data_IF_190581870754
#
_entry.id   IF_190581870754
#
_cell.length_a   1.000
_cell.length_b   1.000
_cell.length_c   1.000
_cell.angle_alpha   90.00
_cell.angle_beta   90.00
_cell.angle_gamma   90.00
#
_symmetry.space_group_name_H-M   'P 1'
#
loop_
_entity.id
_entity.type
_entity.pdbx_description
1 polymer ?
#
# COMPACT_ATOMS: atom_id res chain seq x y z
N UNK A 1 22.53 36.25 4.04
CA UNK A 1 23.91 36.21 3.65
C UNK A 1 23.90 35.41 2.33
N UNK A 2 23.93 35.46 1.18
CA UNK A 2 23.50 34.74 -0.03
C UNK A 2 25.25 34.68 -0.35
N UNK A 3 25.79 33.02 -0.32
CA UNK A 3 26.58 33.24 -0.64
C UNK A 3 27.15 32.26 -2.03
N UNK A 4 27.61 32.65 -2.97
CA UNK A 4 27.17 32.08 -4.18
C UNK A 4 28.13 31.02 -4.46
N UNK A 5 27.64 29.79 -4.48
CA UNK A 5 27.72 28.31 -5.24
C UNK A 5 28.50 28.48 -6.52
N UNK A 6 29.90 28.74 -6.06
CA UNK A 6 30.76 28.92 -6.90
C UNK A 6 32.02 27.36 -6.92
N UNK A 7 30.84 26.13 -6.96
CA UNK A 7 31.91 24.94 -7.11
C UNK A 7 31.97 25.27 -8.58
N UNK A 8 33.91 24.97 -8.70
CA UNK A 8 33.61 24.76 -10.21
C UNK A 8 33.90 23.19 -10.08
N UNK A 9 32.83 22.75 -10.33
CA UNK A 9 32.63 21.14 -10.58
C UNK A 9 33.51 20.42 -11.73
N UNK A 10 34.47 20.13 -11.32
CA UNK A 10 35.25 19.10 -12.48
C UNK A 10 33.96 18.64 -13.33
N UNK A 11 34.28 18.57 -14.83
CA UNK A 11 33.34 17.73 -15.72
C UNK A 11 33.16 16.78 -15.32
N UNK A 12 32.29 15.91 -14.70
CA UNK A 12 31.82 14.26 -14.74
C UNK A 12 32.21 13.95 -16.40
N UNK A 13 33.17 12.66 -15.94
CA UNK A 13 33.05 11.64 -17.27
C UNK A 13 32.21 11.32 -17.76
N UNK A 14 31.79 10.83 -19.03
CA UNK A 14 31.07 10.28 -18.93
C UNK A 14 30.70 9.27 -18.59
N UNK A 15 31.42 7.72 -18.17
CA UNK A 15 31.44 6.80 -17.03
C UNK A 15 30.81 7.34 -15.90
N UNK A 16 30.96 8.59 -15.34
CA UNK A 16 30.34 8.98 -14.14
C UNK A 16 28.58 9.08 -14.21
N UNK A 17 28.17 9.97 -15.49
CA UNK A 17 26.88 9.88 -16.32
C UNK A 17 26.13 9.15 -16.28
N UNK A 18 26.86 7.69 -16.43
CA UNK A 18 26.18 6.69 -16.92
C UNK A 18 26.30 5.75 -15.36
N UNK A 19 26.45 5.74 -14.63
CA UNK A 19 26.47 5.44 -13.15
C UNK A 19 25.72 5.92 -12.41
N UNK A 20 25.03 7.29 -12.44
CA UNK A 20 24.42 8.12 -12.02
C UNK A 20 22.98 7.75 -12.56
N UNK A 21 22.84 7.83 -14.28
CA UNK A 21 21.78 7.28 -14.62
C UNK A 21 21.43 6.26 -14.49
N UNK A 22 21.88 4.84 -13.77
CA UNK A 22 21.86 3.71 -13.55
C UNK A 22 21.36 4.10 -12.15
N UNK A 23 22.06 4.59 -11.41
CA UNK A 23 21.18 4.55 -9.79
C UNK A 23 20.05 5.28 -9.99
N UNK A 24 20.02 6.34 -11.12
CA UNK A 24 18.15 6.98 -10.52
C UNK A 24 17.06 5.49 -11.74
N UNK A 25 17.49 5.30 -12.72
CA UNK A 25 16.78 4.18 -13.01
C UNK A 25 16.37 3.05 -11.71
N UNK A 26 17.43 2.31 -10.69
CA UNK A 26 17.22 1.82 -9.86
C UNK A 26 16.31 1.95 -9.19
N UNK A 27 16.13 3.54 -8.70
CA UNK A 27 15.72 4.34 -7.97
C UNK A 27 14.13 4.05 -8.09
N UNK A 28 13.78 4.44 -9.50
CA UNK A 28 12.29 4.77 -9.93
C UNK A 28 11.93 2.91 -10.23
N UNK A 29 12.60 1.80 -10.43
CA UNK A 29 12.22 0.48 -10.38
C UNK A 29 11.79 0.03 -8.87
N UNK A 30 12.27 0.82 -7.82
CA UNK A 30 12.19 0.70 -6.26
C UNK A 30 10.69 1.21 -6.44
N UNK A 31 10.88 2.51 -6.52
CA UNK A 31 9.24 3.05 -6.65
C UNK A 31 8.21 2.63 -7.24
N UNK A 32 8.59 2.51 -8.53
CA UNK A 32 7.68 1.11 -8.95
C UNK A 32 6.87 -0.02 -8.57
N UNK A 33 7.84 -0.77 -7.57
CA UNK A 33 7.77 -1.86 -7.15
C UNK A 33 6.83 -1.53 -5.81
N UNK A 34 6.78 -0.26 -5.28
CA UNK A 34 6.21 -0.05 -3.88
C UNK A 34 4.88 0.63 -4.38
N UNK A 35 4.48 1.16 -5.54
CA UNK A 35 3.06 1.70 -5.81
C UNK A 35 2.93 0.03 -6.19
N UNK A 36 3.02 -0.81 -7.01
CA UNK A 36 2.87 -2.47 -6.70
C UNK A 36 2.18 -3.04 -5.52
N UNK A 37 3.20 -2.81 -5.00
CA UNK A 37 2.97 -3.08 -2.96
C UNK A 37 1.35 -2.43 -2.66
N UNK A 38 1.44 -1.50 -2.77
CA UNK A 38 0.05 -0.25 -2.21
C UNK A 38 -1.28 -1.21 -3.13
N UNK A 39 -0.80 -1.14 -4.36
CA UNK A 39 -2.03 -2.07 -5.08
C UNK A 39 -2.57 -3.02 -4.36
N UNK A 40 -1.44 -4.25 -4.02
CA UNK A 40 -1.89 -5.23 -3.95
C UNK A 40 -2.09 -4.86 -1.85
N UNK A 41 -2.05 -4.37 -1.38
CA UNK A 41 -2.23 -3.81 0.02
C UNK A 41 -4.16 -3.15 -0.17
N UNK A 42 -4.29 -2.50 -1.29
CA UNK A 42 -5.60 -2.43 -1.12
C UNK A 42 -6.84 -3.58 -1.73
N UNK A 43 -6.28 -4.12 -3.03
CA UNK A 43 -6.81 -5.01 -2.71
C UNK A 43 -7.02 -6.16 -1.66
N UNK A 44 -6.08 -6.09 -0.83
CA UNK A 44 -6.47 -7.10 0.72
C UNK A 44 -7.52 -6.26 1.74
N UNK A 45 -7.21 -4.81 1.68
CA UNK A 45 -8.27 -3.91 2.50
C UNK A 45 -9.57 -4.42 1.61
N UNK A 46 -9.88 -4.43 0.69
CA UNK A 46 -10.94 -4.35 0.12
C UNK A 46 -11.46 -5.96 0.28
N UNK A 47 -10.88 -7.07 0.00
CA UNK A 47 -11.57 -8.22 0.47
C UNK A 47 -11.82 -8.69 1.94
N UNK A 48 -10.88 -8.14 2.96
CA UNK A 48 -11.30 -7.68 4.30
C UNK A 48 -12.75 -7.09 4.34
N UNK A 49 -12.73 -5.34 3.85
CA UNK A 49 -14.24 -4.81 4.36
C UNK A 49 -15.61 -5.79 3.57
N UNK A 50 -15.09 -6.93 2.11
CA UNK A 50 -16.08 -7.68 2.22
C UNK A 50 -16.37 -8.62 2.88
N UNK A 51 -15.06 -9.53 3.43
CA UNK A 51 -15.76 -10.14 4.90
C UNK A 51 -16.36 -9.56 5.97
N UNK A 52 -15.97 -8.77 6.34
CA UNK A 52 -16.44 -8.00 6.92
C UNK A 52 -18.31 -7.74 7.40
N UNK A 53 -18.26 -7.24 5.92
CA UNK A 53 -19.72 -7.44 5.10
C UNK A 53 -20.57 -8.34 5.41
N UNK A 54 -20.22 -9.60 5.04
CA UNK A 54 -20.91 -11.21 5.01
C UNK A 54 -21.14 -11.44 6.68
N UNK A 55 -20.14 -10.96 7.53
CA UNK A 55 -20.01 -11.37 8.88
C UNK A 55 -21.32 -10.23 9.26
N UNK A 56 -21.19 -8.86 8.84
CA UNK A 56 -22.32 -8.09 9.44
C UNK A 56 -24.04 -8.41 9.04
N UNK A 57 -24.05 -9.39 7.90
CA UNK A 57 -24.97 -10.22 7.15
C UNK A 57 -25.60 -11.01 8.50
N UNK A 58 -24.72 -11.69 8.50
CA UNK A 58 -24.37 -12.99 9.63
C UNK A 58 -25.25 -12.70 11.09
N UNK A 59 -24.89 -11.48 11.41
CA UNK A 59 -24.80 -10.77 12.78
C UNK A 59 -26.02 -10.59 12.60
N UNK A 60 -26.71 -9.68 11.53
CA UNK A 60 -28.25 -9.30 11.16
C UNK A 60 -29.29 -10.41 11.37
N UNK A 61 -28.78 -11.46 10.73
CA UNK A 61 -29.61 -12.63 11.12
C UNK A 61 -29.91 -13.38 12.30
N UNK A 62 -28.23 -13.64 12.73
CA UNK A 62 -28.55 -13.82 14.36
C UNK A 62 -29.42 -12.95 15.56
N UNK A 63 -29.48 -11.35 15.02
CA UNK A 63 -30.21 -10.55 16.12
C UNK A 63 -31.76 -11.04 15.46
N UNK A 64 -32.12 -11.74 14.59
CA UNK A 64 -33.00 -11.65 14.48
C UNK A 64 -33.90 -13.04 15.14
N UNK A 65 -32.67 -14.07 14.80
CA UNK A 65 -33.72 -15.48 15.16
C UNK A 65 -33.64 -14.96 16.82
N UNK A 66 -32.32 -14.42 17.74
CA UNK A 66 -32.42 -13.81 18.69
C UNK A 66 -33.88 -13.40 19.36
N UNK A 67 -34.43 -12.40 18.56
CA UNK A 67 -35.62 -11.87 18.95
C UNK A 67 -36.90 -12.58 18.84
N UNK A 68 -36.75 -13.26 17.54
CA UNK A 68 -37.87 -14.69 17.65
C UNK A 68 -37.90 -15.21 18.58
N UNK A 69 -36.53 -16.29 19.17
CA UNK A 69 -36.26 -16.94 20.15
C UNK A 69 -37.31 -15.90 21.46
N UNK A 70 -36.75 -14.98 21.95
CA UNK A 70 -36.92 -13.89 22.72
C UNK A 70 -38.18 -13.83 23.00
N UNK A 71 -39.04 -13.74 22.02
CA UNK A 71 -40.58 -12.94 21.46
C UNK A 71 -41.20 -14.78 22.10
N UNK A 72 -40.84 -15.99 21.64
CA UNK A 72 -41.34 -17.07 21.64
C UNK A 72 -41.51 -17.56 23.20
N UNK A 73 -40.03 -17.12 23.82
CA UNK A 73 -39.94 -17.43 24.97
C UNK A 73 -41.33 -16.91 26.22
N UNK A 74 -41.63 -15.08 25.56
CA UNK A 74 -42.08 -14.39 25.96
C UNK A 74 -43.90 -14.96 26.62
N UNK A 75 -44.44 -15.79 25.26
CA UNK A 75 -45.28 -16.40 25.37
C UNK A 75 -45.80 -17.49 26.48
N UNK A 76 -44.78 -17.95 27.02
CA UNK A 76 -44.51 -18.77 27.95
C UNK A 76 -45.03 -20.47 27.54
N UNK A 77 -44.24 -20.94 26.91
CA UNK A 77 -44.92 -21.71 25.85
C UNK A 77 -44.75 -23.59 26.91
N UNK A 78 -45.83 -24.17 27.02
CA UNK A 78 -45.98 -24.83 28.19
C UNK A 78 -46.10 -26.50 27.19
N UNK A 79 -46.03 -26.53 26.08
CA UNK A 79 -46.21 -27.79 25.23
C UNK A 79 -44.43 -28.24 25.19
N UNK A 80 -44.25 -29.44 25.68
CA UNK A 80 -43.05 -29.95 25.57
C UNK A 80 -42.03 -30.22 24.22
N UNK A 81 -43.12 -30.40 22.89
CA UNK A 81 -42.46 -30.47 21.62
C UNK A 81 -42.14 -28.98 21.43
N UNK A 82 -42.76 -28.19 21.72
CA UNK A 82 -42.08 -26.28 21.57
C UNK A 82 -41.13 -26.27 22.57
N UNK A 83 -41.14 -26.87 23.47
CA UNK A 83 -39.74 -26.47 24.49
C UNK A 83 -38.57 -27.14 23.94
N UNK A 84 -38.76 -28.40 23.29
CA UNK A 84 -37.75 -29.12 22.73
C UNK A 84 -37.40 -28.40 21.57
N UNK A 85 -37.93 -28.16 20.79
CA UNK A 85 -37.91 -26.97 19.63
C UNK A 85 -36.89 -25.89 19.78
N UNK A 86 -37.60 -25.07 20.96
CA UNK A 86 -36.60 -24.02 21.19
C UNK A 86 -35.63 -24.13 22.04
N UNK A 87 -34.90 -25.24 22.54
CA UNK A 87 -33.80 -25.42 23.49
C UNK A 87 -32.91 -25.74 22.47
N UNK A 88 -33.46 -26.71 20.96
CA UNK A 88 -32.75 -26.82 19.70
C UNK A 88 -31.89 -25.58 19.28
N UNK A 89 -33.11 -24.65 18.78
CA UNK A 89 -32.76 -23.22 18.30
C UNK A 89 -32.07 -21.98 18.84
N UNK A 90 -32.55 -22.36 20.23
CA UNK A 90 -31.15 -21.93 21.50
C UNK A 90 -29.86 -22.01 21.03
N UNK A 91 -29.28 -23.55 21.14
CA UNK A 91 -28.20 -24.04 20.92
C UNK A 91 -27.88 -23.45 19.73
N UNK A 92 -28.61 -23.80 18.83
CA UNK A 92 -27.82 -23.70 17.54
C UNK A 92 -27.39 -22.25 16.86
N UNK A 93 -28.33 -21.12 18.01
CA UNK A 93 -27.87 -19.42 17.85
C UNK A 93 -26.72 -19.53 18.47
N UNK A 94 -26.75 -20.06 19.72
CA UNK A 94 -25.65 -20.06 20.54
C UNK A 94 -24.25 -20.26 19.91
N UNK A 95 -24.29 -22.39 18.84
CA UNK A 95 -22.99 -22.63 18.24
C UNK A 95 -22.83 -21.46 17.28
N UNK A 96 -23.70 -20.67 16.82
CA UNK A 96 -23.51 -20.09 15.59
C UNK A 96 -22.90 -18.89 16.09
N UNK A 97 -23.39 -18.06 17.05
CA UNK A 97 -22.56 -16.64 17.77
C UNK A 97 -21.15 -17.11 18.05
N UNK A 98 -20.41 -18.10 18.68
CA UNK A 98 -19.67 -18.74 18.63
C UNK A 98 -18.65 -18.95 17.52
N UNK A 99 -19.02 -18.89 16.41
CA UNK A 99 -18.45 -18.99 14.90
C UNK A 99 -18.35 -17.92 14.83
N UNK A 100 -19.23 -17.37 14.78
CA UNK A 100 -19.09 -15.69 14.53
C UNK A 100 -18.15 -14.85 15.04
N UNK A 101 -18.17 -15.27 16.46
CA UNK A 101 -16.91 -14.10 17.15
C UNK A 101 -15.51 -14.63 16.83
N UNK A 102 -15.40 -16.43 16.73
CA UNK A 102 -14.05 -16.54 16.11
C UNK A 102 -13.87 -16.14 14.53
N UNK A 103 -14.56 -15.73 13.50
CA UNK A 103 -14.70 -15.78 12.09
C UNK A 103 -14.29 -13.70 12.50
N UNK A 104 -15.01 -13.25 13.32
CA UNK A 104 -14.50 -11.62 13.73
C UNK A 104 -13.09 -11.18 13.89
N UNK A 105 -12.73 -12.59 15.04
CA UNK A 105 -11.19 -12.09 15.35
C UNK A 105 -10.50 -12.61 14.63
N UNK A 106 -10.97 -13.04 13.65
CA UNK A 106 -9.57 -13.97 12.04
C UNK A 106 -9.45 -12.55 11.44
N UNK A 107 -10.90 -11.86 11.00
CA UNK A 107 -10.49 -10.52 10.47
C UNK A 107 -10.15 -9.39 11.12
N UNK A 108 -10.55 -9.27 12.33
CA UNK A 108 -9.91 -8.17 13.15
C UNK A 108 -7.84 -8.31 12.96
N UNK A 109 -7.99 -9.47 13.80
CA UNK A 109 -6.49 -9.84 12.64
C UNK A 109 -5.97 -9.56 12.09
N UNK A 110 -6.44 -9.99 10.85
CA UNK A 110 -6.11 -9.60 9.52
C UNK A 110 -6.21 -7.46 9.02
N UNK A 111 -6.81 -7.35 9.94
CA UNK A 111 -7.48 -5.63 9.80
C UNK A 111 -6.13 -5.29 10.15
N UNK A 112 -5.58 -5.51 11.45
CA UNK A 112 -5.04 -4.91 12.20
C UNK A 112 -3.36 -4.89 11.57
N UNK A 113 -2.88 -6.58 11.11
CA UNK A 113 -1.76 -6.77 10.17
C UNK A 113 -1.98 -5.48 8.56
N UNK A 114 -3.01 -5.62 8.21
CA UNK A 114 -3.31 -4.68 7.05
C UNK A 114 -2.93 -2.90 7.34
N UNK A 115 -3.25 -2.42 8.51
CA UNK A 115 -3.26 -1.10 9.15
C UNK A 115 -1.90 -1.36 9.39
N UNK A 116 -0.67 -1.92 9.61
CA UNK A 116 0.07 -1.99 10.56
C UNK A 116 1.00 -1.68 9.13
N UNK A 117 0.64 -2.82 7.80
CA UNK A 117 1.83 -2.74 6.56
C UNK A 117 1.00 -1.36 6.16
N UNK A 118 0.12 -0.54 6.04
CA UNK A 118 -0.38 0.55 5.25
C UNK A 118 0.59 1.90 6.08
N UNK A 119 1.09 1.92 7.46
CA UNK A 119 1.69 2.97 7.97
C UNK A 119 3.21 2.31 7.41
N UNK A 120 3.57 1.40 7.61
CA UNK A 120 5.09 0.94 7.28
C UNK A 120 4.86 1.12 5.30
N UNK A 121 3.84 0.96 4.49
CA UNK A 121 4.17 1.84 3.22
C UNK A 121 4.11 2.66 2.72
N UNK A 122 3.16 3.51 3.76
CA UNK A 122 3.24 5.17 3.84
C UNK A 122 4.37 5.48 3.69
N UNK A 123 5.22 5.51 5.00
CA UNK A 123 6.56 5.63 5.29
C UNK A 123 7.65 5.40 4.39
N UNK A 124 7.48 4.51 3.86
CA UNK A 124 8.12 4.00 2.50
C UNK A 124 7.49 4.74 1.02
N UNK A 125 6.76 5.37 1.09
CA UNK A 125 6.15 6.21 -0.28
C UNK A 125 6.63 7.71 -0.03
N UNK A 126 6.42 8.03 1.14
CA UNK A 126 7.11 9.49 1.51
C UNK A 126 8.94 9.38 1.05
N UNK A 127 9.13 8.73 1.43
CA UNK A 127 10.93 8.42 1.31
C UNK A 127 10.82 8.17 0.14
N UNK A 128 10.49 7.83 -0.72
CA UNK A 128 10.41 7.26 -2.12
C UNK A 128 10.38 8.47 -2.84
N UNK A 129 9.44 9.40 -2.39
CA UNK A 129 8.78 10.27 -3.56
C UNK A 129 9.65 11.54 -3.21
N UNK A 130 9.96 11.59 -2.21
CA UNK A 130 11.66 12.78 -1.98
C UNK A 130 13.01 11.78 -2.75
N UNK A 131 13.19 10.68 -2.83
CA UNK A 131 14.10 10.77 -2.94
C UNK A 131 13.62 10.61 -4.78
N UNK A 132 12.95 10.65 -5.48
CA UNK A 132 12.40 10.89 -7.39
C UNK A 132 12.43 11.86 -6.99
N UNK A 133 12.06 13.07 -6.54
CA UNK A 133 12.48 14.60 -6.81
C UNK A 133 13.61 14.91 -6.43
N UNK A 134 14.75 14.23 -5.67
CA UNK A 134 15.90 14.90 -6.10
C UNK A 134 16.85 13.86 -6.85
N UNK A 135 16.21 13.14 -7.25
CA UNK A 135 16.74 11.88 -8.79
C UNK A 135 16.63 13.10 -10.26
N UNK A 136 14.94 13.69 -9.72
CA UNK A 136 14.44 14.68 -10.55
C UNK A 136 15.84 16.05 -10.86
N UNK A 137 16.06 16.71 -9.97
CA UNK A 137 17.07 17.56 -9.81
C UNK A 137 18.88 16.93 -10.54
N UNK A 138 18.74 15.73 -10.11
CA UNK A 138 20.11 15.25 -10.24
C UNK A 138 19.98 14.99 -11.61
N UNK A 139 19.00 14.88 -12.64
CA UNK A 139 18.76 14.52 -13.92
C UNK A 139 18.81 15.98 -14.51
N UNK A 140 18.57 16.64 -14.21
CA UNK A 140 18.23 18.62 -14.60
C UNK A 140 20.28 18.46 -14.92
N UNK A 141 20.84 18.01 -14.16
CA UNK A 141 22.28 18.22 -13.52
C UNK A 141 23.31 17.57 -14.51
N UNK A 142 22.58 16.09 -14.74
CA UNK A 142 23.64 15.57 -15.28
C UNK A 142 22.90 15.96 -17.01
N UNK A 143 21.66 16.35 -17.35
CA UNK A 143 21.57 17.13 -18.73
C UNK A 143 22.51 18.04 -19.07
N UNK A 144 22.50 19.06 -18.15
CA UNK A 144 22.97 19.85 -18.33
C UNK A 144 24.83 20.03 -18.66
N UNK A 145 25.67 18.70 -18.16
CA UNK A 145 26.81 17.81 -17.71
C UNK A 145 27.08 17.52 -19.18
N UNK A 146 26.14 16.60 -19.63
CA UNK A 146 26.30 16.07 -20.99
C UNK A 146 26.60 17.14 -22.00
N UNK A 147 25.46 17.95 -21.78
CA UNK A 147 25.48 19.29 -23.31
C UNK A 147 26.74 19.75 -22.74
N UNK A 148 27.72 20.38 -21.98
CA UNK A 148 28.61 20.96 -21.81
C UNK A 148 30.08 19.80 -22.73
N UNK A 149 30.20 18.69 -22.25
CA UNK A 149 30.62 17.64 -22.71
C UNK A 149 30.57 18.10 -24.35
N UNK A 150 29.79 17.46 -24.58
CA UNK A 150 28.92 17.88 -26.12
C UNK A 150 29.76 18.84 -27.24
N UNK A 151 29.25 20.08 -26.39
CA UNK A 151 29.87 21.57 -27.10
C UNK A 151 31.45 21.28 -26.90
N UNK A 152 32.16 21.33 -25.95
CA UNK A 152 33.41 20.88 -25.79
C UNK A 152 34.43 19.74 -27.22
N UNK A 153 33.43 18.80 -27.27
CA UNK A 153 33.66 17.74 -28.23
C UNK A 153 33.52 18.68 -29.40
N UNK A 154 32.57 19.18 -30.16
CA UNK A 154 32.14 19.25 -31.32
C UNK A 154 32.99 20.90 -31.38
N UNK A 155 33.42 21.58 -30.65
CA UNK A 155 34.62 22.55 -30.83
C UNK A 155 35.80 21.97 -31.28
N UNK A 156 36.04 20.84 -30.21
CA UNK A 156 37.43 20.61 -30.60
C UNK A 156 37.42 19.75 -32.11
N UNK A 157 36.66 19.01 -32.16
CA UNK A 157 36.23 18.31 -33.87
C UNK A 157 36.06 19.59 -34.92
N UNK A 158 35.78 20.76 -34.49
CA UNK A 158 35.64 21.59 -35.73
C UNK A 158 37.50 22.46 -35.88
N UNK A 159 38.13 22.53 -34.45
CA UNK A 159 39.55 23.18 -34.55
C UNK A 159 40.45 22.34 -35.59
N UNK A 160 40.37 20.68 -34.91
CA UNK A 160 41.01 19.76 -36.06
C UNK A 160 40.51 19.67 -37.41
N UNK A 161 38.99 19.62 -37.62
CA UNK A 161 39.12 20.20 -39.32
C UNK A 161 39.27 21.17 -39.83
N UNK A 162 39.86 22.48 -38.69
CA UNK A 162 40.57 23.45 -39.52
C UNK A 162 41.92 23.75 -39.62
N UNK A 163 42.54 22.58 -38.99
CA UNK A 163 44.03 22.52 -39.26
C UNK A 163 44.24 21.55 -40.24
N UNK A 164 43.67 20.50 -40.92
CA UNK A 164 43.58 19.86 -41.64
C UNK A 164 43.62 20.67 -43.32
#
# INVERSE_FOLDING_TARGET
MNSPRNLKQKPKSCTDIQDELKTIKQLCAKHEKLCLCFSRWKTNVEQNDAQLQILNETATSLRYRHKMLTEMISLKPTEPEVLEKLQKEIKAVEDQVDIWIRELSEINEVRTHLDIEFIQLKAKLQRSMTNIEIAHLDFDTIEENHRLIWKKFLYNTRQLSKSR
#
